data_IF_562194237518
#
_entry.id   IF_562194237518
#
_cell.length_a   1.000
_cell.length_b   1.000
_cell.length_c   1.000
_cell.angle_alpha   90.00
_cell.angle_beta   90.00
_cell.angle_gamma   90.00
#
_symmetry.space_group_name_H-M   'P 1'
#
loop_
_entity.id
_entity.type
_entity.pdbx_description
1 polymer ?
#
# COMPACT_ATOMS: atom_id res chain seq x y z
N UNK A 1 -13.34 26.75 -15.24
CA UNK A 1 -14.66 25.92 -15.55
C UNK A 1 -14.23 24.34 -13.83
N UNK A 2 -13.03 24.03 -13.80
CA UNK A 2 -13.01 23.42 -12.45
C UNK A 2 -14.10 23.76 -11.58
N UNK A 3 -13.37 24.75 -10.70
CA UNK A 3 -14.14 25.68 -9.40
C UNK A 3 -15.15 25.81 -9.50
N UNK A 4 -15.91 25.90 -10.84
CA UNK A 4 -17.51 26.51 -11.05
C UNK A 4 -18.44 25.63 -11.04
N UNK A 5 -17.62 24.08 -11.12
CA UNK A 5 -18.48 22.67 -11.08
C UNK A 5 -18.51 22.43 -9.84
N UNK A 6 -17.39 22.91 -8.70
CA UNK A 6 -17.53 22.58 -7.15
C UNK A 6 -18.32 23.73 -6.57
N UNK A 7 -18.15 24.41 -6.89
CA UNK A 7 -19.06 25.83 -6.37
C UNK A 7 -20.70 25.05 -6.35
N UNK A 8 -21.08 25.36 -7.93
CA UNK A 8 -22.56 25.32 -8.35
C UNK A 8 -22.93 23.48 -7.55
N UNK A 9 -22.06 22.50 -7.27
CA UNK A 9 -22.62 21.42 -6.20
C UNK A 9 -22.23 21.25 -4.90
N UNK A 10 -21.94 22.80 -4.34
CA UNK A 10 -21.63 23.06 -2.89
C UNK A 10 -20.73 21.72 -2.39
N UNK A 11 -19.96 21.45 -2.53
CA UNK A 11 -18.53 20.81 -2.78
C UNK A 11 -17.71 21.55 -1.70
N UNK A 12 -17.36 20.55 -0.96
CA UNK A 12 -16.06 21.04 -0.31
C UNK A 12 -14.73 20.60 0.04
N UNK A 13 -13.82 20.89 0.05
CA UNK A 13 -12.31 19.97 0.07
C UNK A 13 -12.12 20.05 1.20
N UNK A 14 -11.71 18.60 1.87
CA UNK A 14 -11.15 17.88 2.88
C UNK A 14 -10.05 18.33 3.04
N UNK A 15 -9.73 18.81 4.34
CA UNK A 15 -7.96 19.57 5.09
C UNK A 15 -7.42 17.86 4.46
N UNK A 16 -6.03 18.58 4.16
CA UNK A 16 -4.90 17.37 3.48
C UNK A 16 -4.47 17.04 4.58
N UNK A 17 -4.01 16.44 5.66
CA UNK A 17 -3.18 15.57 6.30
C UNK A 17 -1.84 14.95 6.28
N UNK A 18 -0.75 15.00 6.85
CA UNK A 18 0.45 14.27 6.38
C UNK A 18 1.65 14.78 5.64
N UNK A 19 0.67 15.33 4.60
CA UNK A 19 1.88 16.29 3.84
C UNK A 19 1.43 17.47 2.92
N UNK A 20 1.74 18.24 2.57
CA UNK A 20 1.47 19.20 1.63
C UNK A 20 0.93 19.48 0.03
N UNK A 21 1.65 18.05 -0.18
CA UNK A 21 1.64 17.94 -1.85
C UNK A 21 1.32 16.32 -1.84
N UNK A 22 0.19 16.02 -3.25
CA UNK A 22 -0.35 15.06 -3.53
C UNK A 22 0.56 14.28 -4.71
N UNK A 23 1.75 14.97 -5.30
CA UNK A 23 1.99 14.25 -6.65
C UNK A 23 3.47 15.59 -6.36
N UNK A 24 4.49 14.95 -7.42
CA UNK A 24 5.52 14.87 -7.26
C UNK A 24 6.54 14.62 -8.40
N UNK A 25 6.80 14.89 -9.38
CA UNK A 25 7.81 14.48 -10.48
C UNK A 25 9.13 13.76 -9.88
N UNK A 26 9.69 12.94 -10.83
CA UNK A 26 10.73 12.14 -10.39
C UNK A 26 12.22 12.52 -10.62
N UNK A 27 11.90 13.81 -10.60
CA UNK A 27 13.17 14.47 -10.65
C UNK A 27 14.47 14.98 -9.56
N UNK A 28 15.75 15.29 -9.83
CA UNK A 28 16.68 15.26 -8.46
C UNK A 28 15.90 16.28 -7.92
N UNK A 29 15.46 17.41 -8.34
CA UNK A 29 14.46 18.99 -7.71
C UNK A 29 13.33 18.76 -8.29
N UNK A 30 12.72 18.25 -7.30
CA UNK A 30 11.17 18.03 -7.85
C UNK A 30 10.45 19.17 -7.64
N UNK A 31 9.50 18.98 -8.71
CA UNK A 31 8.26 20.06 -8.52
C UNK A 31 7.25 18.81 -7.66
N UNK A 32 6.40 19.86 -7.58
CA UNK A 32 5.41 19.27 -5.76
C UNK A 32 3.96 19.85 -6.73
N UNK A 33 2.96 19.48 -6.53
CA UNK A 33 1.50 19.73 -6.70
C UNK A 33 0.60 18.95 -5.93
N UNK A 34 -0.45 19.87 -5.49
CA UNK A 34 -1.62 18.92 -5.09
C UNK A 34 -2.85 19.35 -5.89
N UNK A 35 -3.05 17.81 -6.94
CA UNK A 35 -3.43 17.58 -8.05
C UNK A 35 -5.06 16.59 -6.92
N UNK A 36 -4.61 15.63 -6.31
CA UNK A 36 -5.66 15.14 -5.37
C UNK A 36 -6.18 15.62 -4.81
N UNK A 37 -7.73 15.59 -4.83
CA UNK A 37 -8.34 16.14 -3.61
C UNK A 37 -9.74 15.51 -3.30
N UNK A 38 -9.81 15.52 -2.25
CA UNK A 38 -11.33 14.64 -1.88
C UNK A 38 -12.41 15.68 -1.42
N UNK A 39 -13.47 15.62 -1.94
CA UNK A 39 -14.24 16.48 -2.20
C UNK A 39 -15.57 15.66 -1.61
N UNK A 40 -16.65 16.98 -0.97
CA UNK A 40 -17.21 16.29 0.09
C UNK A 40 -18.84 17.27 0.10
N UNK A 41 -20.05 16.71 0.00
CA UNK A 41 -21.00 17.22 0.23
C UNK A 41 -21.47 18.09 1.83
N UNK A 42 -21.98 19.12 2.07
CA UNK A 42 -22.42 19.20 3.31
C UNK A 42 -23.17 18.17 4.23
N UNK A 43 -24.21 17.78 3.31
CA UNK A 43 -24.80 16.56 4.10
C UNK A 43 -23.61 15.34 4.70
N UNK A 44 -22.80 15.08 3.71
CA UNK A 44 -21.59 14.16 3.82
C UNK A 44 -20.75 14.51 5.21
N UNK A 45 -20.28 15.36 5.01
CA UNK A 45 -19.80 16.30 6.37
C UNK A 45 -20.32 16.61 7.46
N UNK A 46 -21.81 16.63 7.37
CA UNK A 46 -22.16 16.38 8.86
C UNK A 46 -22.39 14.95 8.94
N UNK A 47 -22.61 14.51 8.67
CA UNK A 47 -22.67 12.59 8.42
C UNK A 47 -21.10 12.06 9.35
N UNK A 48 -20.49 12.70 8.77
CA UNK A 48 -19.01 12.10 9.38
C UNK A 48 -18.02 13.90 9.75
N UNK A 49 -18.62 14.01 10.99
CA UNK A 49 -17.70 15.44 11.06
C UNK A 49 -16.14 15.00 11.95
N UNK A 50 -15.40 13.51 11.78
CA UNK A 50 -14.27 13.44 12.04
C UNK A 50 -13.45 12.90 11.06
N UNK A 51 -13.98 12.86 9.94
CA UNK A 51 -13.31 12.47 8.38
C UNK A 51 -11.78 13.40 8.41
N UNK A 52 -10.87 12.38 8.01
CA UNK A 52 -9.54 13.04 7.92
C UNK A 52 -9.18 12.21 6.54
N UNK A 53 -8.43 12.87 5.84
CA UNK A 53 -7.73 12.65 4.35
C UNK A 53 -6.18 13.11 4.54
N UNK A 54 -5.39 11.73 4.47
CA UNK A 54 -4.21 11.83 4.89
C UNK A 54 -3.53 11.37 3.47
N UNK A 55 -2.27 12.05 3.20
CA UNK A 55 -1.09 11.47 1.77
C UNK A 55 -0.17 10.44 2.94
N UNK A 56 -0.28 9.28 2.05
CA UNK A 56 0.34 8.55 2.57
C UNK A 56 1.63 8.00 1.60
N UNK A 57 3.11 7.34 1.81
CA UNK A 57 3.60 7.31 1.47
C UNK A 57 4.01 7.35 -0.20
N UNK A 58 4.72 7.66 -0.77
CA UNK A 58 4.51 7.31 -2.37
C UNK A 58 5.37 6.06 -2.77
N UNK A 59 4.65 5.51 -3.79
CA UNK A 59 5.55 3.73 -4.48
C UNK A 59 6.21 4.32 -5.72
N UNK A 60 7.53 3.75 -5.57
CA UNK A 60 8.30 3.80 -6.52
C UNK A 60 7.81 4.36 -7.96
N UNK A 61 7.16 3.91 -8.51
CA UNK A 61 6.24 3.35 -9.88
C UNK A 61 5.44 4.42 -9.72
N UNK A 62 4.53 5.39 -9.36
CA UNK A 62 4.26 6.83 -9.32
C UNK A 62 4.93 8.00 -8.64
N UNK A 63 4.20 8.90 -9.67
CA UNK A 63 4.68 10.22 -9.13
C UNK A 63 3.08 10.65 -8.61
N UNK A 64 2.16 10.16 -7.93
CA UNK A 64 1.58 10.22 -7.26
C UNK A 64 1.58 9.51 -5.82
N UNK A 65 0.87 10.57 -4.83
CA UNK A 65 0.88 9.95 -3.24
C UNK A 65 -0.99 9.24 -3.24
N UNK A 66 -0.78 8.24 -2.63
CA UNK A 66 -2.29 7.65 -2.25
C UNK A 66 -2.78 8.81 -1.22
N UNK A 67 -4.32 8.57 -1.10
CA UNK A 67 -4.98 8.74 -0.20
C UNK A 67 -6.19 8.44 0.38
N UNK A 68 -5.69 8.03 1.95
CA UNK A 68 -6.42 7.57 2.78
C UNK A 68 -7.24 8.37 3.12
N UNK A 69 -8.66 8.08 2.85
CA UNK A 69 -9.37 8.71 3.40
C UNK A 69 -10.31 7.94 4.63
N UNK A 70 -10.37 7.93 6.27
CA UNK A 70 -10.55 7.73 7.31
C UNK A 70 -11.62 8.37 7.54
N UNK A 71 -12.93 7.38 8.03
CA UNK A 71 -14.00 8.38 8.70
C UNK A 71 -14.39 7.32 9.83
N UNK A 72 -15.38 7.74 10.73
CA UNK A 72 -16.00 6.57 11.99
C UNK A 72 -17.04 5.31 11.68
N UNK A 73 -16.28 4.62 10.51
CA UNK A 73 -16.83 3.09 10.97
C UNK A 73 -16.28 2.17 11.34
N UNK A 74 -16.81 1.91 12.68
CA UNK A 74 -15.76 0.65 13.28
C UNK A 74 -15.63 -0.55 12.23
N UNK A 75 -13.77 -0.06 11.26
CA UNK A 75 -13.86 -1.57 10.89
C UNK A 75 -14.07 -3.07 11.05
N UNK A 76 -15.90 -3.29 10.58
CA UNK A 76 -16.10 -4.72 11.06
C UNK A 76 -14.99 -5.26 10.94
N UNK A 77 -14.46 -6.93 12.24
CA UNK A 77 -13.34 -7.19 12.32
C UNK A 77 -13.46 -8.40 11.02
N UNK A 78 -13.12 -7.96 9.69
CA UNK A 78 -13.02 -8.59 8.44
C UNK A 78 -11.28 -9.58 8.23
N UNK A 79 -11.97 -11.05 8.82
CA UNK A 79 -10.31 -11.53 8.62
C UNK A 79 -9.86 -11.26 7.31
N UNK A 80 -8.47 -10.44 7.30
CA UNK A 80 -7.93 -10.28 5.95
C UNK A 80 -7.79 -11.73 4.96
N UNK A 81 -8.89 -11.35 3.58
CA UNK A 81 -8.44 -12.04 2.47
C UNK A 81 -7.24 -12.98 2.14
N UNK A 82 -7.28 -14.19 1.68
CA UNK A 82 -5.55 -14.66 1.17
C UNK A 82 -5.70 -14.27 -0.16
N UNK A 83 -4.41 -13.80 -0.26
CA UNK A 83 -3.49 -12.99 -1.36
C UNK A 83 -2.94 -13.83 -1.92
N UNK A 84 -2.37 -14.43 -3.28
CA UNK A 84 -1.66 -15.26 -3.84
C UNK A 84 -0.10 -13.88 -4.06
N UNK A 85 0.90 -14.07 -3.99
CA UNK A 85 2.06 -13.16 -4.44
C UNK A 85 2.61 -13.88 -5.39
N UNK A 86 2.48 -13.52 -6.78
CA UNK A 86 3.43 -13.84 -7.91
C UNK A 86 4.66 -14.30 -7.37
N UNK A 87 5.91 -13.35 -6.94
CA UNK A 87 7.35 -13.58 -6.23
C UNK A 87 6.96 -15.07 -5.43
N UNK A 88 5.69 -15.75 -4.81
CA UNK A 88 6.17 -16.91 -4.94
C UNK A 88 6.50 -18.09 -6.22
N UNK A 89 6.26 -17.40 -6.72
CA UNK A 89 6.82 -18.20 -7.85
C UNK A 89 7.99 -18.92 -8.39
N UNK A 90 8.88 -17.52 -8.26
CA UNK A 90 10.29 -17.42 -8.09
C UNK A 90 11.20 -17.73 -7.45
N UNK A 91 10.48 -18.21 -6.14
CA UNK A 91 11.60 -19.30 -4.86
C UNK A 91 11.66 -20.83 -5.33
N UNK A 92 12.85 -21.10 -5.54
CA UNK A 92 13.20 -22.96 -5.50
C UNK A 92 11.90 -23.32 -4.63
N UNK A 93 11.81 -23.40 -3.55
CA UNK A 93 11.56 -23.89 -2.39
C UNK A 93 9.93 -24.35 -2.15
N UNK A 94 8.98 -23.12 -3.41
CA UNK A 94 7.78 -22.96 -3.31
C UNK A 94 7.14 -24.16 -3.88
N UNK A 95 7.70 -24.76 -4.79
CA UNK A 95 7.21 -25.82 -5.30
C UNK A 95 6.77 -27.21 -4.60
N UNK A 96 8.21 -27.63 -4.07
CA UNK A 96 7.90 -28.44 -2.88
C UNK A 96 6.97 -28.31 -1.77
N UNK A 97 6.84 -27.29 -1.22
CA UNK A 97 6.16 -26.85 -0.56
C UNK A 97 4.62 -26.71 -0.51
N UNK A 98 4.16 -26.48 -1.62
CA UNK A 98 3.13 -27.09 -2.31
C UNK A 98 2.81 -28.35 -2.37
N UNK A 99 3.77 -29.31 -2.65
CA UNK A 99 3.33 -30.41 -3.41
C UNK A 99 3.43 -30.98 -2.20
N UNK A 100 4.21 -31.05 -1.29
CA UNK A 100 4.37 -31.75 0.83
C UNK A 100 2.94 -31.24 1.08
N UNK A 101 2.11 -29.81 0.95
CA UNK A 101 0.94 -29.47 1.37
C UNK A 101 -0.23 -30.38 0.69
N UNK A 102 -0.02 -30.52 -0.62
CA UNK A 102 -1.25 -31.07 -1.09
C UNK A 102 -0.98 -32.61 -1.07
N UNK A 103 0.06 -33.46 -1.00
CA UNK A 103 0.44 -34.83 -0.40
C UNK A 103 -0.61 -35.10 0.81
N UNK A 104 -0.64 -34.51 1.78
CA UNK A 104 -1.13 -34.70 2.75
C UNK A 104 -2.71 -35.58 2.91
N UNK A 105 -2.49 -36.36 3.35
CA UNK A 105 -3.82 -37.60 3.35
C UNK A 105 -5.02 -36.31 4.02
N UNK A 106 -6.40 -36.21 3.34
CA UNK A 106 -7.65 -35.58 3.74
C UNK A 106 -8.97 -36.83 4.22
N UNK A 107 -9.49 -36.78 4.42
CA UNK A 107 -10.55 -37.70 4.89
C UNK A 107 -12.15 -36.74 4.27
N UNK A 108 -12.47 -37.06 3.21
CA UNK A 108 -13.73 -36.54 2.62
C UNK A 108 -14.84 -37.32 1.44
N UNK A 109 -15.97 -37.29 1.79
CA UNK A 109 -16.81 -38.04 1.26
C UNK A 109 -17.19 -37.97 -0.35
N UNK A 110 -16.87 -37.05 -0.85
CA UNK A 110 -16.48 -36.77 -2.32
C UNK A 110 -15.16 -35.94 -2.39
N UNK A 111 -14.92 -35.90 -4.23
CA UNK A 111 -13.62 -35.56 -4.60
C UNK A 111 -13.79 -34.06 -4.23
N UNK A 112 -14.88 -33.34 -4.56
CA UNK A 112 -15.04 -31.78 -4.76
C UNK A 112 -14.68 -31.46 -3.23
N UNK A 113 -15.24 -32.38 -1.65
CA UNK A 113 -15.26 -31.58 -0.29
C UNK A 113 -13.51 -32.18 -0.30
N UNK A 114 -12.59 -33.21 -0.80
CA UNK A 114 -11.20 -32.94 -0.76
C UNK A 114 -10.43 -32.38 -1.33
N UNK A 115 -11.07 -32.03 -2.53
CA UNK A 115 -10.23 -30.45 -3.02
C UNK A 115 -11.05 -29.12 -1.84
N UNK A 116 -11.81 -28.94 -1.54
CA UNK A 116 -11.89 -27.79 -0.62
C UNK A 116 -11.04 -28.06 0.64
N UNK A 117 -11.19 -28.90 1.04
CA UNK A 117 -9.97 -29.45 2.31
C UNK A 117 -8.74 -29.02 1.84
N UNK A 118 -8.07 -29.76 0.73
CA UNK A 118 -6.73 -29.47 0.44
C UNK A 118 -6.20 -28.09 -0.27
N UNK A 119 -7.17 -27.32 -0.89
CA UNK A 119 -7.22 -25.81 -1.22
C UNK A 119 -7.06 -24.90 0.31
N UNK A 120 -8.10 -24.88 1.29
CA UNK A 120 -8.31 -24.26 2.84
C UNK A 120 -6.91 -24.77 3.61
N UNK A 121 -6.65 -25.58 3.53
CA UNK A 121 -5.11 -26.18 4.19
C UNK A 121 -4.06 -25.58 3.02
N UNK A 122 -3.63 -25.59 2.18
CA UNK A 122 -3.60 -24.77 1.39
C UNK A 122 -2.98 -23.66 2.13
N UNK A 123 -3.99 -22.50 1.30
CA UNK A 123 -4.08 -21.61 1.83
C UNK A 123 -3.57 -21.03 3.46
N UNK A 124 -3.93 -21.66 4.30
CA UNK A 124 -4.05 -21.47 5.52
C UNK A 124 -2.16 -21.72 6.04
N UNK A 125 -1.36 -22.97 5.39
CA UNK A 125 0.09 -23.25 5.28
C UNK A 125 0.58 -21.88 4.74
N UNK A 126 0.18 -21.67 3.77
CA UNK A 126 0.64 -20.73 2.68
C UNK A 126 0.92 -19.26 3.60
N UNK A 127 -0.07 -18.74 4.29
CA UNK A 127 -0.06 -17.95 5.23
C UNK A 127 0.91 -17.50 5.93
N UNK A 128 1.15 -18.93 6.84
CA UNK A 128 2.69 -19.30 7.51
C UNK A 128 3.76 -19.40 6.94
N UNK A 129 4.01 -20.15 5.53
CA UNK A 129 5.20 -20.01 5.27
C UNK A 129 5.76 -18.41 4.42
N UNK A 130 4.76 -17.79 3.94
CA UNK A 130 4.75 -16.46 3.59
C UNK A 130 5.22 -15.39 4.47
N UNK A 131 4.45 -15.69 5.97
CA UNK A 131 5.07 -14.98 7.28
C UNK A 131 6.10 -15.05 7.61
N UNK A 132 6.59 -16.36 7.49
CA UNK A 132 8.28 -16.64 8.21
C UNK A 132 9.26 -15.80 6.96
N UNK A 133 9.22 -16.88 6.08
CA UNK A 133 10.28 -16.57 4.48
C UNK A 133 9.86 -15.10 3.63
N UNK A 134 8.97 -14.25 4.25
CA UNK A 134 9.11 -12.95 3.59
C UNK A 134 8.93 -11.38 4.42
N UNK A 135 9.04 -12.38 6.00
CA UNK A 135 8.90 -11.61 7.14
C UNK A 135 10.21 -10.09 6.95
N UNK A 136 11.29 -11.04 6.55
CA UNK A 136 12.36 -10.42 6.54
C UNK A 136 12.72 -9.21 5.43
N UNK A 137 12.26 -9.49 4.37
CA UNK A 137 11.76 -8.80 3.17
C UNK A 137 10.80 -7.70 3.36
N UNK A 138 9.86 -8.22 4.05
CA UNK A 138 8.64 -7.10 4.19
C UNK A 138 8.92 -5.75 4.92
N UNK A 139 10.18 -6.49 5.72
CA UNK A 139 10.48 -5.68 6.59
C UNK A 139 11.63 -4.44 6.40
N UNK A 140 12.20 -4.71 5.73
CA UNK A 140 13.41 -4.12 4.57
C UNK A 140 12.61 -2.85 3.46
N UNK A 141 11.80 -3.93 2.79
CA UNK A 141 10.83 -3.14 2.57
C UNK A 141 10.31 -1.80 2.80
N UNK A 142 9.77 -1.88 3.90
CA UNK A 142 9.01 -1.03 4.22
C UNK A 142 9.54 -0.30 5.67
N UNK A 143 11.31 -0.64 5.85
CA UNK A 143 12.10 0.64 6.35
C UNK A 143 12.70 1.29 5.13
N UNK A 144 12.84 0.89 4.06
CA UNK A 144 13.58 1.60 2.86
C UNK A 144 12.24 2.92 2.49
N UNK A 145 11.18 2.26 2.71
CA UNK A 145 10.13 3.17 2.12
C UNK A 145 10.20 4.30 3.17
N UNK A 146 9.79 3.83 4.71
CA UNK A 146 9.94 4.47 5.77
C UNK A 146 11.13 6.26 5.92
N UNK A 147 12.61 5.73 5.10
CA UNK A 147 13.41 6.30 5.02
C UNK A 147 13.20 7.59 3.82
N UNK A 148 12.65 6.77 2.55
CA UNK A 148 12.55 7.37 1.59
C UNK A 148 11.26 8.55 1.43
N UNK A 149 10.38 8.32 2.74
CA UNK A 149 9.16 9.08 3.03
C UNK A 149 9.30 10.26 3.66
N UNK A 150 10.89 10.47 4.78
CA UNK A 150 11.42 11.26 5.17
C UNK A 150 12.39 12.43 4.75
N UNK A 151 13.15 11.57 3.76
CA UNK A 151 12.83 12.41 2.87
C UNK A 151 12.62 13.16 1.37
N UNK A 152 11.55 12.57 1.42
CA UNK A 152 10.40 12.92 0.69
C UNK A 152 9.81 14.28 0.91
N UNK A 153 9.59 13.97 2.29
CA UNK A 153 8.56 15.15 2.97
C UNK A 153 9.52 16.31 3.49
N UNK A 154 11.25 16.04 3.72
CA UNK A 154 11.88 17.30 4.02
C UNK A 154 11.64 17.79 2.50
N UNK A 155 12.01 17.10 1.20
CA UNK A 155 12.06 17.95 0.20
C UNK A 155 10.68 19.13 -0.51
N UNK A 156 9.85 18.99 0.66
CA UNK A 156 8.72 19.39 0.25
C UNK A 156 9.15 21.00 0.64
N UNK A 157 9.91 20.91 2.01
CA UNK A 157 9.90 22.29 2.70
C UNK A 157 11.17 22.87 2.20
N UNK A 158 12.23 22.15 1.82
CA UNK A 158 13.63 22.88 1.37
C UNK A 158 14.14 21.81 1.02
N UNK A 159 14.87 22.71 -0.05
CA UNK A 159 16.04 21.45 -0.92
C UNK A 159 16.98 20.34 -0.16
N UNK A 160 17.21 19.45 -0.64
CA UNK A 160 17.73 18.52 -0.14
C UNK A 160 19.41 19.01 -0.52
N UNK A 161 20.31 18.09 0.59
CA UNK A 161 21.73 18.42 0.27
C UNK A 161 22.37 17.11 -0.45
N UNK A 162 23.29 17.56 -1.02
CA UNK A 162 23.88 16.34 -2.04
C UNK A 162 23.98 14.95 -1.31
N UNK A 163 24.27 14.67 0.01
CA UNK A 163 24.17 13.39 0.66
C UNK A 163 23.04 12.84 0.14
N UNK A 164 22.22 13.93 0.87
CA UNK A 164 20.83 13.25 0.50
C UNK A 164 20.25 12.46 -0.82
N UNK A 165 20.25 13.39 -1.62
CA UNK A 165 20.57 12.93 -2.65
C UNK A 165 20.83 11.50 -3.12
N UNK A 166 22.14 11.48 -3.28
CA UNK A 166 23.13 10.52 -3.06
C UNK A 166 22.19 9.26 -2.37
N UNK A 167 21.86 9.03 -0.98
CA UNK A 167 21.08 8.17 -0.13
C UNK A 167 19.83 7.89 -1.16
N UNK A 168 19.21 8.90 -0.99
CA UNK A 168 17.49 8.98 -1.69
C UNK A 168 17.74 7.96 -2.85
N UNK A 169 18.72 8.25 -4.02
CA UNK A 169 18.91 7.18 -4.98
C UNK A 169 19.41 5.90 -4.44
N UNK A 170 20.51 5.39 -3.50
CA UNK A 170 21.06 4.49 -2.98
C UNK A 170 19.72 3.57 -2.88
N UNK A 171 18.55 4.28 -1.83
CA UNK A 171 17.57 3.62 -1.17
C UNK A 171 16.42 3.38 -2.68
N UNK A 172 16.42 4.18 -3.35
CA UNK A 172 15.23 4.07 -4.31
C UNK A 172 16.10 2.68 -5.09
N UNK A 173 17.26 2.27 -5.61
CA UNK A 173 17.87 1.31 -6.23
C UNK A 173 17.58 0.40 -5.24
N UNK A 174 18.23 0.02 -4.18
CA UNK A 174 17.88 -1.46 -3.27
C UNK A 174 16.41 -1.64 -3.19
N UNK A 175 15.51 -0.67 -3.07
CA UNK A 175 14.03 -1.13 -3.16
C UNK A 175 13.70 -1.26 -4.30
N UNK A 176 14.12 -1.39 -6.04
CA UNK A 176 13.73 -1.56 -6.86
C UNK A 176 14.02 -3.26 -6.98
N UNK A 177 15.75 -3.34 -6.81
CA UNK A 177 15.95 -4.31 -6.63
C UNK A 177 15.45 -5.31 -5.53
N UNK A 178 14.28 -5.48 -4.54
CA UNK A 178 13.52 -5.92 -3.99
C UNK A 178 12.42 -6.09 -4.41
N UNK A 179 11.78 -5.75 -5.57
CA UNK A 179 10.31 -5.92 -6.31
C UNK A 179 10.72 -6.87 -7.45
#
# INVERSE_FOLDING_TARGET
>A
MFNAVINSLDLKELELTGRNYTWANSLLEPTFERLDKVLVSTDWELKFPRATVQALSREISSNHMPLLLSFDLSPGSSQPLFKFELGWLTRDDFREVVIDSWRQSCSGVSPLEIWQIKIRRLRQFLRGWAKNKTGHYKMEKKELISKLDVLDKKSETQALQQWEIDLKQTLKSRLIQLL
#
